data_IF_055893110860
#
_entry.id   IF_055893110860
#
_cell.length_a   1.000
_cell.length_b   1.000
_cell.length_c   1.000
_cell.angle_alpha   90.00
_cell.angle_beta   90.00
_cell.angle_gamma   90.00
#
_symmetry.space_group_name_H-M   'P 1'
#
loop_
_entity.id
_entity.type
_entity.pdbx_description
1 polymer ?
#
# COMPACT_ATOMS: atom_id res chain seq x y z
N UNK A 1 9.14 6.85 -1.17
CA UNK A 1 8.23 8.08 -1.44
C UNK A 1 6.84 7.47 -0.68
N UNK A 2 6.43 8.91 0.14
CA UNK A 2 5.52 8.49 1.50
C UNK A 2 4.00 8.34 0.79
N UNK A 3 3.55 7.20 1.52
CA UNK A 3 2.14 6.58 0.97
C UNK A 3 1.30 6.56 2.39
N UNK A 4 0.17 6.93 2.26
CA UNK A 4 -0.96 6.58 3.47
C UNK A 4 -1.92 5.48 2.88
N UNK A 5 -2.11 4.90 4.12
CA UNK A 5 -3.24 3.68 4.24
C UNK A 5 -4.24 4.80 4.04
N UNK A 6 -5.39 4.56 3.43
CA UNK A 6 -6.72 4.98 2.95
C UNK A 6 -7.71 3.71 2.79
N UNK A 7 -7.58 2.57 2.61
CA UNK A 7 -8.39 1.27 2.43
C UNK A 7 -7.34 -0.26 3.22
N UNK A 8 -8.68 -0.61 3.91
CA UNK A 8 -8.18 -2.45 4.18
C UNK A 8 -9.50 -3.31 3.72
N UNK A 9 -8.66 -4.01 2.91
CA UNK A 9 -9.93 -4.96 2.65
C UNK A 9 -8.46 -6.77 2.54
N UNK A 10 -9.86 -7.91 2.87
CA UNK A 10 -9.03 -9.64 3.01
C UNK A 10 -10.06 -9.80 1.66
N UNK A 11 -8.22 -10.50 1.26
CA UNK A 11 -8.66 -11.59 0.15
C UNK A 11 -7.94 -13.02 0.56
N UNK A 12 -8.36 -14.25 0.42
CA UNK A 12 -7.85 -15.04 0.77
C UNK A 12 -7.57 -15.45 2.25
N UNK A 13 -8.03 -14.97 3.18
CA UNK A 13 -7.62 -14.57 4.74
C UNK A 13 -6.19 -13.52 4.77
N UNK A 14 -6.14 -13.27 4.10
CA UNK A 14 -4.62 -11.99 3.94
C UNK A 14 -5.57 -10.62 3.95
N UNK A 15 -4.98 -10.21 4.64
CA UNK A 15 -4.94 -8.56 4.58
C UNK A 15 -3.89 -7.89 3.35
N UNK A 16 -4.49 -7.04 2.80
CA UNK A 16 -4.05 -5.80 1.53
C UNK A 16 -4.73 -4.53 2.09
N UNK A 17 -3.68 -3.39 1.95
CA UNK A 17 -3.94 -2.19 2.45
C UNK A 17 -3.37 -1.38 0.99
N UNK A 18 -4.60 -0.68 0.59
CA UNK A 18 -4.27 0.65 -0.01
C UNK A 18 -3.86 1.72 0.33
N UNK A 19 -3.01 2.34 -0.01
CA UNK A 19 -2.65 3.16 0.06
C UNK A 19 -2.32 4.35 -0.95
N UNK A 20 -2.29 5.79 -0.40
CA UNK A 20 -2.62 6.79 -1.24
C UNK A 20 -0.97 7.76 -1.52
N UNK A 21 -0.66 7.92 -2.27
CA UNK A 21 0.50 8.51 -2.42
C UNK A 21 0.50 9.77 -1.68
N UNK A 22 1.00 10.54 -1.20
CA UNK A 22 1.34 11.86 -0.89
C UNK A 22 1.68 12.73 -1.65
N UNK A 23 2.17 12.45 -2.41
CA UNK A 23 2.81 13.43 -3.81
C UNK A 23 1.96 13.59 -4.83
N UNK A 24 1.54 14.36 -5.58
CA UNK A 24 0.38 14.89 -6.60
C UNK A 24 1.18 13.94 -8.11
N UNK A 25 2.42 14.02 -8.18
CA UNK A 25 2.99 13.68 -9.35
C UNK A 25 3.69 12.38 -9.60
N UNK A 26 2.92 11.08 -8.69
CA UNK A 26 3.17 10.04 -8.69
C UNK A 26 2.44 9.11 -8.97
N UNK A 27 2.77 7.79 -9.20
CA UNK A 27 1.57 6.87 -8.76
C UNK A 27 0.47 6.60 -7.80
N UNK A 28 -0.60 7.15 -8.00
CA UNK A 28 -1.45 7.62 -6.57
C UNK A 28 -1.90 7.08 -5.88
N UNK A 29 -1.43 5.51 -6.21
CA UNK A 29 -2.11 4.23 -5.54
C UNK A 29 -1.03 3.04 -5.63
N UNK A 30 -0.79 2.40 -4.24
CA UNK A 30 -0.34 1.05 -4.01
C UNK A 30 -1.38 0.09 -3.24
N UNK A 31 -1.12 -1.21 -3.93
CA UNK A 31 -1.92 -2.34 -3.06
C UNK A 31 -0.44 -2.67 -2.14
N UNK A 32 -0.66 -2.95 -0.93
CA UNK A 32 0.46 -3.44 -0.34
C UNK A 32 -0.42 -4.97 0.63
N UNK A 33 0.91 -5.91 0.66
CA UNK A 33 0.14 -7.31 1.48
C UNK A 33 1.25 -7.41 3.00
N UNK A 34 0.56 -7.31 3.92
CA UNK A 34 1.16 -7.31 5.09
C UNK A 34 0.73 -8.47 6.13
N UNK A 35 1.04 -8.94 6.93
CA UNK A 35 0.97 -10.31 8.01
C UNK A 35 0.37 -9.08 9.52
N UNK A 36 1.37 -7.71 9.39
CA UNK A 36 1.10 -6.79 10.28
C UNK A 36 -0.03 -6.40 9.96
N UNK A 37 -1.15 -6.07 10.85
CA UNK A 37 -2.40 -5.18 11.40
C UNK A 37 -1.65 -3.65 10.99
N UNK A 38 -2.11 -3.09 9.86
CA UNK A 38 -1.60 -1.66 9.72
C UNK A 38 -3.22 -0.81 9.92
N UNK A 39 -2.98 0.49 11.03
CA UNK A 39 -3.77 1.44 10.92
C UNK A 39 -4.41 2.59 9.82
N UNK A 40 -5.19 2.33 9.53
CA UNK A 40 -5.87 3.11 8.41
C UNK A 40 -5.26 4.49 9.10
N UNK A 41 -5.63 5.31 8.25
CA UNK A 41 -5.33 6.58 8.24
C UNK A 41 -4.02 7.16 9.01
N UNK A 42 -3.76 6.33 10.34
CA UNK A 42 -2.30 7.16 10.78
C UNK A 42 -0.96 6.11 10.16
N UNK A 43 -1.14 4.99 9.85
CA UNK A 43 0.24 4.43 9.55
C UNK A 43 0.75 5.04 7.55
N UNK A 44 1.82 5.50 7.47
CA UNK A 44 2.75 5.90 6.59
C UNK A 44 3.55 4.73 6.08
N UNK A 45 3.40 4.86 5.04
CA UNK A 45 5.06 3.99 4.59
C UNK A 45 5.77 4.52 3.45
N UNK A 46 6.88 4.42 3.68
CA UNK A 46 8.14 4.76 2.66
C UNK A 46 8.08 3.65 1.71
N UNK A 47 8.06 4.10 0.14
CA UNK A 47 7.65 3.11 -1.48
C UNK A 47 8.95 3.68 -1.55
N UNK A 48 10.09 2.70 -2.16
CA UNK A 48 11.01 2.88 -2.61
C UNK A 48 11.02 2.50 -4.58
N UNK A 49 9.99 2.71 -4.81
CA UNK A 49 9.25 2.32 -6.30
C UNK A 49 10.14 1.70 -7.77
N UNK A 50 11.80 2.25 -7.55
CA UNK A 50 12.64 1.76 -8.00
C UNK A 50 13.43 0.33 -7.39
N UNK A 51 12.91 0.13 -6.20
CA UNK A 51 13.50 -1.43 -5.68
C UNK A 51 11.86 -2.02 -5.79
N UNK A 52 10.88 -1.38 -5.84
CA UNK A 52 9.82 -2.02 -5.72
C UNK A 52 9.71 -2.64 -3.85
N UNK A 53 10.15 -1.86 -3.04
CA UNK A 53 9.97 -2.16 -1.76
C UNK A 53 9.20 -1.42 -1.16
N UNK A 54 8.63 -1.56 -0.16
CA UNK A 54 7.97 -0.80 0.91
C UNK A 54 8.02 -1.06 2.45
N UNK A 55 8.34 0.23 3.25
CA UNK A 55 8.78 -0.28 4.66
C UNK A 55 7.61 0.76 5.62
N UNK A 56 7.48 0.82 7.04
CA UNK A 56 7.56 1.70 7.53
C UNK A 56 7.64 2.85 7.76
N UNK A 57 7.38 4.15 7.80
CA UNK A 57 7.82 5.09 7.89
C UNK A 57 8.36 5.56 9.71
N UNK A 58 8.23 4.95 10.68
CA UNK A 58 8.21 4.86 12.25
C UNK A 58 10.12 4.35 11.65
N UNK A 59 10.28 3.99 10.81
CA UNK A 59 11.85 3.36 10.76
C UNK A 59 12.20 2.26 10.94
N UNK A 60 10.82 1.28 11.09
CA UNK A 60 11.45 -0.02 11.22
C UNK A 60 11.14 -0.50 9.69
N UNK A 61 12.28 -1.18 9.08
CA UNK A 61 12.61 -1.94 8.01
C UNK A 61 11.95 -3.05 7.92
N UNK A 62 10.22 -3.28 7.98
CA UNK A 62 9.28 -3.97 7.78
C UNK A 62 9.10 -4.21 6.00
N UNK A 63 9.70 -5.17 5.42
CA UNK A 63 9.57 -5.82 3.95
C UNK A 63 8.08 -5.87 3.70
N UNK A 64 7.35 -4.47 3.24
CA UNK A 64 6.06 -4.63 2.57
C UNK A 64 5.84 -5.14 1.40
N UNK A 65 5.25 -5.98 0.66
CA UNK A 65 4.94 -6.60 -0.50
C UNK A 65 4.14 -5.61 -1.51
N UNK A 66 4.81 -5.02 -2.50
CA UNK A 66 3.92 -4.11 -3.42
C UNK A 66 2.91 -5.18 -4.47
N UNK A 67 2.11 -5.24 -4.56
CA UNK A 67 1.16 -6.04 -5.52
C UNK A 67 0.43 -5.41 -6.18
N UNK A 68 0.30 -3.88 -6.76
CA UNK A 68 -0.21 -3.45 -7.51
C UNK A 68 0.22 -2.09 -7.37
N UNK A 69 0.37 -0.93 -8.60
CA UNK A 69 0.40 0.23 -8.55
C UNK A 69 -1.14 0.49 -9.81
N UNK A 70 -1.37 1.92 -9.36
CA UNK A 70 -2.23 3.20 -10.32
C UNK A 70 -2.48 3.87 -9.91
N UNK A 71 -2.80 4.77 -10.61
CA UNK A 71 -3.31 6.23 -10.82
C UNK A 71 -4.69 5.98 -10.46
N UNK A 72 -5.40 5.46 -10.74
CA UNK A 72 -7.13 5.21 -10.34
C UNK A 72 -7.40 4.05 -9.12
N UNK A 73 -8.15 4.67 -8.34
CA UNK A 73 -8.55 3.08 -7.23
C UNK A 73 -9.28 2.20 -7.45
N UNK A 74 -10.38 2.52 -8.87
CA UNK A 74 -11.18 1.30 -9.61
C UNK A 74 -10.41 0.06 -9.86
N UNK A 75 -9.75 0.26 -10.20
CA UNK A 75 -8.76 -0.91 -11.02
C UNK A 75 -8.42 -2.45 -9.62
N UNK A 76 -8.13 -1.60 -7.90
CA UNK A 76 -7.70 -2.48 -6.97
C UNK A 76 -8.85 -3.73 -6.37
N UNK A 77 -10.10 -3.55 -6.60
CA UNK A 77 -10.80 -4.42 -6.67
C UNK A 77 -11.19 -5.25 -7.41
N UNK A 78 -10.74 -5.81 -8.44
CA UNK A 78 -11.16 -6.67 -9.28
C UNK A 78 -10.67 -8.09 -8.51
N UNK A 79 -12.01 -8.25 -7.46
CA UNK A 79 -11.67 -9.89 -6.97
C UNK A 79 -12.03 -10.79 -8.15
N UNK A 80 -11.46 -11.47 -8.56
CA UNK A 80 -11.47 -13.42 -8.93
C UNK A 80 -12.90 -13.92 -8.60
N UNK A 81 -13.80 -14.02 -9.87
CA UNK A 81 -14.88 -14.13 -10.07
C UNK A 81 -15.01 -16.08 -9.05
#
# INVERSE_FOLDING_TARGET
>A
MRYKIIDVYKLHHIQRYIAKCLKTQSPQFIVIESHQTLCKELDIIDVDLSQSVATWATGEKIALKILHQSDHIEKFYDVEY
#
